data_IF_620384149624
#
_entry.id   IF_620384149624
#
_cell.length_a   1.000
_cell.length_b   1.000
_cell.length_c   1.000
_cell.angle_alpha   90.00
_cell.angle_beta   90.00
_cell.angle_gamma   90.00
#
_symmetry.space_group_name_H-M   'P 1'
#
loop_
_entity.id
_entity.type
_entity.pdbx_description
1 polymer ?
#
# COMPACT_ATOMS: atom_id res chain seq x y z
N UNK A 1 41.07 12.98 -71.90
CA UNK A 1 40.87 14.41 -72.22
C UNK A 1 39.82 15.04 -73.14
N UNK A 2 39.11 15.91 -72.67
CA UNK A 2 38.79 16.87 -71.67
C UNK A 2 37.03 16.71 -71.02
N UNK A 3 36.74 16.09 -70.00
CA UNK A 3 36.92 17.07 -68.40
C UNK A 3 35.91 18.63 -68.98
N UNK A 4 34.37 18.60 -68.96
CA UNK A 4 33.92 19.63 -68.58
C UNK A 4 33.37 19.03 -66.65
N UNK A 5 33.91 20.37 -66.09
CA UNK A 5 33.03 20.65 -64.44
C UNK A 5 32.51 21.30 -64.86
N UNK A 6 31.46 22.62 -64.02
CA UNK A 6 31.08 22.25 -62.88
C UNK A 6 29.44 22.74 -62.90
N UNK A 7 29.23 23.42 -62.14
CA UNK A 7 28.67 22.63 -60.60
C UNK A 7 27.13 23.30 -60.40
N UNK A 8 26.24 22.17 -59.60
CA UNK A 8 25.32 22.96 -59.28
C UNK A 8 25.05 21.36 -58.26
N UNK A 9 25.40 21.32 -56.44
CA UNK A 9 25.45 20.52 -56.12
C UNK A 9 23.72 21.33 -55.61
N UNK A 10 22.90 20.29 -55.86
CA UNK A 10 21.31 20.52 -54.88
C UNK A 10 21.89 18.94 -54.54
N UNK A 11 22.18 18.94 -53.08
CA UNK A 11 22.23 18.42 -52.27
C UNK A 11 20.97 18.75 -51.59
N UNK A 12 20.13 17.49 -52.07
CA UNK A 12 18.55 17.17 -51.70
C UNK A 12 18.60 17.44 -50.04
N UNK A 13 18.22 18.18 -49.26
CA UNK A 13 19.09 18.06 -47.65
C UNK A 13 17.98 16.56 -47.76
N UNK A 14 18.69 15.60 -47.32
CA UNK A 14 18.50 14.26 -46.82
C UNK A 14 18.23 14.46 -45.18
N UNK A 15 16.96 15.20 -44.71
CA UNK A 15 16.43 15.55 -43.52
C UNK A 15 16.95 13.86 -42.51
N UNK A 16 17.83 14.56 -41.99
CA UNK A 16 18.21 13.12 -40.99
C UNK A 16 17.44 13.38 -39.84
N UNK A 17 16.05 13.49 -40.10
CA UNK A 17 14.97 13.39 -39.12
C UNK A 17 15.19 11.72 -39.53
N UNK A 18 15.65 11.27 -38.94
CA UNK A 18 15.63 9.80 -38.51
C UNK A 18 14.52 10.35 -37.44
N UNK A 19 13.20 9.87 -37.62
CA UNK A 19 12.03 9.31 -36.59
C UNK A 19 13.38 8.05 -35.74
N UNK A 20 13.73 8.18 -34.77
CA UNK A 20 14.40 7.27 -33.91
C UNK A 20 13.11 7.01 -33.29
N UNK A 21 12.30 5.87 -33.47
CA UNK A 21 11.28 5.62 -32.87
C UNK A 21 12.26 5.19 -31.86
N UNK A 22 11.83 5.59 -30.76
CA UNK A 22 12.31 5.43 -29.50
C UNK A 22 12.10 3.96 -28.90
N UNK A 23 13.18 2.76 -29.23
CA UNK A 23 13.02 1.42 -29.36
C UNK A 23 13.10 1.63 -27.86
N UNK A 24 11.84 1.15 -27.51
CA UNK A 24 11.82 0.94 -25.79
C UNK A 24 12.82 -0.07 -25.70
N UNK A 25 13.83 0.29 -25.14
CA UNK A 25 14.73 -0.62 -24.97
C UNK A 25 13.73 -1.53 -23.38
N UNK A 26 13.32 -2.65 -23.48
CA UNK A 26 12.55 -2.94 -22.39
C UNK A 26 13.18 -3.95 -21.77
N UNK A 27 13.61 -3.94 -20.72
CA UNK A 27 14.94 -4.02 -19.92
C UNK A 27 14.53 -5.57 -19.39
N UNK A 28 13.52 -6.04 -19.66
CA UNK A 28 12.40 -7.24 -19.00
C UNK A 28 11.41 -7.87 -20.00
N UNK A 29 12.06 -8.74 -20.91
CA UNK A 29 10.63 -10.01 -21.53
C UNK A 29 8.83 -10.05 -20.45
N UNK A 30 8.06 -9.79 -21.44
CA UNK A 30 7.09 -9.94 -20.72
C UNK A 30 6.62 -10.60 -19.80
N UNK A 31 7.35 -11.92 -19.80
CA UNK A 31 6.87 -13.42 -19.26
C UNK A 31 7.70 -12.99 -17.50
N UNK A 32 8.80 -12.29 -17.84
CA UNK A 32 9.77 -11.67 -16.49
C UNK A 32 8.41 -10.45 -15.82
N UNK A 33 7.97 -9.78 -16.40
CA UNK A 33 7.19 -8.85 -16.06
C UNK A 33 6.14 -9.25 -15.11
N UNK A 34 5.38 -10.48 -16.08
CA UNK A 34 4.29 -10.76 -15.30
C UNK A 34 4.46 -11.51 -14.14
N UNK A 35 5.75 -12.45 -13.91
CA UNK A 35 6.19 -13.16 -12.83
C UNK A 35 6.58 -12.40 -11.58
N UNK A 36 7.07 -11.08 -12.22
CA UNK A 36 7.56 -9.83 -11.04
C UNK A 36 6.06 -9.41 -10.61
N UNK A 37 5.24 -9.38 -11.52
CA UNK A 37 3.85 -8.80 -10.66
C UNK A 37 2.99 -9.51 -9.94
N UNK A 38 2.86 -11.10 -10.60
CA UNK A 38 2.25 -12.32 -10.03
C UNK A 38 3.03 -12.38 -8.31
N UNK A 39 4.54 -12.41 -8.34
CA UNK A 39 5.11 -12.26 -6.78
C UNK A 39 5.27 -11.09 -5.86
N UNK A 40 5.03 -10.01 -6.23
CA UNK A 40 4.45 -9.23 -5.35
C UNK A 40 3.07 -9.31 -4.69
N UNK A 41 2.40 -9.55 -6.30
CA UNK A 41 0.82 -9.50 -5.62
C UNK A 41 0.48 -10.76 -4.48
N UNK A 42 1.21 -11.89 -4.40
CA UNK A 42 1.20 -12.99 -3.66
C UNK A 42 2.03 -12.50 -1.84
N UNK A 43 3.33 -11.63 -2.35
CA UNK A 43 3.71 -11.13 -1.51
C UNK A 43 3.03 -9.82 -0.30
N UNK A 44 2.44 -9.54 -1.19
CA UNK A 44 1.44 -8.48 -0.67
C UNK A 44 -0.01 -9.22 0.11
N UNK A 45 -0.61 -10.32 -0.39
CA UNK A 45 -1.99 -11.31 0.12
C UNK A 45 -0.95 -11.47 1.20
N UNK A 46 -0.19 -12.43 1.10
CA UNK A 46 0.90 -12.85 2.04
C UNK A 46 0.85 -11.85 3.71
N UNK A 47 0.96 -10.46 3.71
CA UNK A 47 1.66 -9.76 4.23
C UNK A 47 -0.29 -9.52 5.32
N UNK A 48 -0.65 -9.33 4.09
CA UNK A 48 -2.58 -8.82 4.51
C UNK A 48 -3.03 -10.24 4.98
N UNK A 49 -2.68 -11.39 4.80
CA UNK A 49 -3.55 -12.37 5.61
C UNK A 49 -2.56 -12.75 7.05
N UNK A 50 -1.47 -12.29 7.46
CA UNK A 50 -0.49 -12.39 8.07
C UNK A 50 -0.59 -10.98 8.91
N UNK A 51 -1.27 -9.50 8.67
CA UNK A 51 -1.74 -8.78 9.09
C UNK A 51 -3.19 -8.61 10.18
N UNK A 52 -4.14 -9.22 9.24
CA UNK A 52 -5.46 -9.25 9.73
C UNK A 52 -5.35 -10.07 11.08
N UNK A 53 -4.98 -10.98 11.42
CA UNK A 53 -4.85 -11.21 12.37
C UNK A 53 -4.32 -11.06 13.68
N UNK A 54 -3.00 -9.76 13.60
CA UNK A 54 -2.62 -8.53 14.54
C UNK A 54 -3.98 -7.89 14.86
N UNK A 55 -5.22 -7.63 14.22
CA UNK A 55 -5.47 -6.29 14.44
C UNK A 55 -7.02 -6.89 14.80
N UNK A 56 -7.30 -8.19 15.17
CA UNK A 56 -8.09 -8.25 15.97
C UNK A 56 -8.19 -9.16 17.64
N UNK A 57 -6.88 -8.80 17.99
CA UNK A 57 -7.17 -9.11 19.51
C UNK A 57 -7.58 -8.51 20.31
N UNK A 58 -8.77 -8.92 20.69
CA UNK A 58 -9.49 -8.65 21.68
C UNK A 58 -8.56 -8.79 23.46
N UNK A 59 -8.16 -8.16 23.86
CA UNK A 59 -7.36 -8.03 25.34
C UNK A 59 -8.30 -8.10 25.65
N UNK A 60 -8.91 -9.34 26.37
CA UNK A 60 -9.85 -9.73 28.10
C UNK A 60 -8.75 -9.29 29.11
N UNK A 61 -9.31 -8.33 29.41
CA UNK A 61 -8.78 -7.90 30.92
C UNK A 61 -9.37 -7.51 32.05
N UNK A 62 -8.84 -7.50 33.16
CA UNK A 62 -9.69 -7.81 34.45
C UNK A 62 -9.89 -6.68 35.08
N UNK A 63 -10.78 -6.14 35.81
CA UNK A 63 -10.90 -4.51 36.26
C UNK A 63 -9.82 -4.31 37.11
N UNK A 64 -9.06 -5.31 37.87
CA UNK A 64 -7.86 -5.24 38.86
C UNK A 64 -6.70 -4.73 37.78
N UNK A 65 -6.95 -5.25 36.56
CA UNK A 65 -5.58 -5.14 35.79
C UNK A 65 -5.44 -3.87 35.10
N UNK A 66 -6.99 -3.34 34.89
CA UNK A 66 -7.06 -1.83 34.34
C UNK A 66 -6.65 -0.86 35.75
N UNK A 67 -7.18 -1.00 36.68
CA UNK A 67 -7.09 0.02 37.82
C UNK A 67 -5.16 0.04 38.26
N UNK A 68 -4.85 -1.68 38.49
CA UNK A 68 -3.15 -1.81 38.68
C UNK A 68 -2.34 -1.34 37.42
N UNK A 69 -2.73 -1.00 35.99
CA UNK A 69 -2.00 -0.65 34.56
C UNK A 69 -2.24 0.54 34.31
N UNK A 70 -2.91 1.25 34.83
CA UNK A 70 -3.66 2.42 33.88
C UNK A 70 -4.74 2.95 33.43
N UNK A 71 -4.37 4.17 32.24
CA UNK A 71 -5.36 4.35 31.38
C UNK A 71 -5.25 3.53 30.04
N UNK A 72 -5.62 2.55 29.43
CA UNK A 72 -5.53 2.03 28.21
C UNK A 72 -5.53 2.74 27.01
N UNK A 73 -5.14 2.78 26.01
CA UNK A 73 -4.75 3.37 24.52
C UNK A 73 -5.87 3.69 24.38
N UNK A 74 -6.82 5.37 24.19
CA UNK A 74 -7.44 5.23 22.96
C UNK A 74 -8.53 4.77 22.11
N UNK A 75 -7.12 3.82 21.06
CA UNK A 75 -7.66 3.73 20.19
C UNK A 75 -8.06 1.83 20.34
N UNK A 76 -7.55 1.37 21.27
CA UNK A 76 -8.29 0.25 21.98
C UNK A 76 -9.20 -0.28 22.53
N UNK A 77 -10.05 -1.33 21.44
CA UNK A 77 -11.46 -1.97 21.69
C UNK A 77 -10.82 -3.11 23.29
N UNK A 78 -11.34 -2.69 24.44
CA UNK A 78 -11.04 -3.75 24.85
C UNK A 78 -12.53 -3.80 25.95
N UNK A 79 -12.23 -5.60 26.16
CA UNK A 79 -13.64 -6.25 27.08
C UNK A 79 -13.66 -6.27 28.36
N UNK A 80 -14.19 -5.46 29.02
CA UNK A 80 -14.11 -5.84 30.82
C UNK A 80 -15.39 -7.10 31.10
N UNK A 81 -14.51 -7.82 31.75
CA UNK A 81 -15.51 -8.60 32.62
C UNK A 81 -15.20 -8.94 33.96
N UNK A 82 -15.93 -8.51 34.80
CA UNK A 82 -16.25 -8.27 36.37
C UNK A 82 -17.46 -8.57 36.84
N UNK A 83 -17.78 -8.29 38.10
CA UNK A 83 -18.83 -8.73 39.12
C UNK A 83 -19.07 -7.29 39.07
N UNK A 84 -19.99 -6.95 38.83
CA UNK A 84 -20.83 -5.67 39.04
C UNK A 84 -20.64 -5.68 40.95
N UNK A 85 -20.60 -4.33 41.41
CA UNK A 85 -20.97 -4.14 42.35
C UNK A 85 -22.06 -3.81 42.86
N UNK A 86 -22.48 -3.90 43.98
CA UNK A 86 -23.83 -3.37 44.68
C UNK A 86 -23.79 -1.68 44.88
N UNK A 87 -24.95 -1.35 44.29
CA UNK A 87 -24.98 0.45 43.89
C UNK A 87 -23.88 1.16 43.23
N UNK A 88 -22.93 0.54 42.20
CA UNK A 88 -22.38 0.62 41.67
C UNK A 88 -23.11 1.13 40.11
N UNK A 89 -23.74 1.06 39.63
CA UNK A 89 -25.26 1.06 38.55
C UNK A 89 -25.74 2.23 38.36
N UNK A 90 -25.00 3.46 38.08
CA UNK A 90 -25.96 4.93 37.77
C UNK A 90 -26.32 4.63 36.30
N UNK A 91 -28.28 5.25 36.21
CA UNK A 91 -28.64 5.49 34.85
C UNK A 91 -28.80 6.98 34.79
N UNK A 92 -28.41 7.23 33.49
CA UNK A 92 -28.59 8.93 33.24
C UNK A 92 -30.29 8.70 32.64
N UNK A 93 -30.83 10.20 33.48
CA UNK A 93 -32.55 10.10 33.25
C UNK A 93 -32.97 9.99 31.83
N UNK A 94 -32.23 10.65 30.71
CA UNK A 94 -32.32 10.35 29.37
C UNK A 94 -32.14 9.00 28.77
N UNK A 95 -32.15 7.76 29.49
CA UNK A 95 -31.74 6.53 29.25
C UNK A 95 -31.20 6.01 28.25
N UNK A 96 -30.38 7.38 27.49
CA UNK A 96 -29.53 7.18 26.30
C UNK A 96 -27.82 6.60 27.02
N UNK A 97 -27.49 6.81 28.15
CA UNK A 97 -26.44 7.04 28.38
C UNK A 97 -26.15 6.35 29.97
N UNK A 98 -24.94 5.71 30.01
CA UNK A 98 -25.28 4.68 31.19
C UNK A 98 -23.92 5.81 32.04
#
# INVERSE_FOLDING_TARGET
MNKYNDPISDEIPDDPGTEKSATATTLFTPRVKVGLALALFVGALGYFIFTTFSSATVYYMSVSEIEAGGPTEPDKLIRLSGKLVEESFVRQPNGLEA
#
